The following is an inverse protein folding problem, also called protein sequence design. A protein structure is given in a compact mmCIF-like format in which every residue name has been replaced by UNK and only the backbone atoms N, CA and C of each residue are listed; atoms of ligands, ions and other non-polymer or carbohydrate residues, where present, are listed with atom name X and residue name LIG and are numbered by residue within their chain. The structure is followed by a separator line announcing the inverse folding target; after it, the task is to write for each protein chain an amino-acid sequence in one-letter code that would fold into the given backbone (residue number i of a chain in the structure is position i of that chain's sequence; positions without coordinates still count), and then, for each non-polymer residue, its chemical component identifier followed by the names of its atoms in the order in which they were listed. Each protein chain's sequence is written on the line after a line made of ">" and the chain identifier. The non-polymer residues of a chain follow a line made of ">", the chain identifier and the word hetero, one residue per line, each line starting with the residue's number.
data_IF_952112900216
#
_entry.id   IF_952112900216
#
_cell.length_a   1.000
_cell.length_b   1.000
_cell.length_c   1.000
_cell.angle_alpha   90.00
_cell.angle_beta   90.00
_cell.angle_gamma   90.00
#
_symmetry.space_group_name_H-M   'P 1'
#
loop_
_entity.id
_entity.type
_entity.pdbx_description
1 polymer ?
#
# COMPACT_ATOMS: atom_id res chain seq x y z
N UNK A 1 62.63 -39.27 -0.71
CA UNK A 1 61.19 -39.43 -1.84
C UNK A 1 60.12 -38.45 -1.12
N UNK A 2 58.92 -38.67 -1.80
CA UNK A 2 58.17 -37.19 -1.51
C UNK A 2 58.71 -35.78 -1.47
N UNK A 3 58.95 -35.19 -1.44
CA UNK A 3 56.96 -34.39 -2.14
C UNK A 3 56.93 -33.53 -3.47
N UNK A 4 55.79 -33.71 -4.19
CA UNK A 4 55.43 -33.34 -4.99
C UNK A 4 54.89 -31.86 -4.82
N UNK A 5 55.00 -31.11 -5.47
CA UNK A 5 54.88 -29.44 -5.93
C UNK A 5 53.33 -29.56 -6.38
N UNK A 6 52.29 -28.97 -5.28
CA UNK A 6 50.81 -28.76 -6.18
C UNK A 6 51.16 -27.68 -7.21
N UNK A 7 50.96 -27.65 -8.27
CA UNK A 7 50.12 -26.37 -9.05
C UNK A 7 48.91 -25.62 -8.40
N UNK A 8 49.10 -24.87 -8.06
CA UNK A 8 48.07 -23.61 -7.19
C UNK A 8 47.36 -23.48 -8.47
N UNK A 9 46.29 -23.61 -8.75
CA UNK A 9 45.05 -23.02 -9.46
C UNK A 9 45.02 -21.58 -8.92
N UNK A 10 45.55 -20.83 -9.32
CA UNK A 10 45.10 -19.07 -9.36
C UNK A 10 44.01 -18.90 -10.08
N UNK A 11 42.95 -19.39 -9.13
CA UNK A 11 41.47 -19.20 -9.14
C UNK A 11 41.36 -17.47 -9.02
N UNK A 12 42.18 -16.61 -10.04
CA UNK A 12 41.87 -15.10 -10.28
C UNK A 12 40.26 -14.74 -9.83
N UNK A 13 39.84 -13.95 -9.05
CA UNK A 13 38.46 -13.68 -8.71
C UNK A 13 37.53 -13.36 -10.02
N UNK A 14 37.56 -14.00 -11.02
CA UNK A 14 36.06 -13.00 -12.01
C UNK A 14 36.07 -11.87 -11.65
N UNK A 15 36.23 -10.76 -12.44
CA UNK A 15 36.42 -9.29 -12.31
C UNK A 15 34.83 -9.17 -12.00
N UNK A 16 34.65 -8.66 -11.26
CA UNK A 16 33.37 -8.41 -10.27
C UNK A 16 32.81 -7.65 -11.13
N UNK A 17 31.76 -8.14 -12.09
CA UNK A 17 31.32 -7.10 -13.27
C UNK A 17 30.53 -6.05 -12.82
N UNK A 18 30.98 -4.99 -13.14
CA UNK A 18 30.60 -3.25 -12.91
C UNK A 18 29.37 -3.36 -13.18
N UNK A 19 28.16 -2.97 -11.70
CA UNK A 19 27.17 -3.14 -12.41
C UNK A 19 26.46 -1.65 -13.28
N UNK A 20 26.20 -2.32 -14.02
CA UNK A 20 25.74 -1.16 -15.09
C UNK A 20 23.89 -0.71 -14.80
N UNK A 21 24.72 0.27 -13.97
CA UNK A 21 23.32 1.23 -13.32
C UNK A 21 22.97 2.09 -15.05
N UNK A 22 21.92 2.38 -14.95
CA UNK A 22 21.43 3.50 -15.86
C UNK A 22 21.65 5.28 -15.54
N UNK A 23 22.92 5.60 -15.75
CA UNK A 23 23.90 6.32 -15.36
C UNK A 23 22.85 8.13 -15.20
N UNK A 24 21.93 7.86 -16.10
CA UNK A 24 21.01 9.11 -16.13
C UNK A 24 20.27 9.39 -14.68
N UNK A 25 19.68 8.15 -14.62
CA UNK A 25 18.35 7.97 -13.47
C UNK A 25 19.03 6.74 -12.35
N UNK A 26 19.80 6.52 -12.05
CA UNK A 26 20.44 5.31 -11.38
C UNK A 26 21.80 5.48 -10.76
N UNK A 27 22.49 5.61 -10.14
CA UNK A 27 23.68 5.57 -8.91
C UNK A 27 24.08 3.91 -9.03
N UNK A 28 25.48 3.51 -8.90
CA UNK A 28 25.62 2.04 -7.79
C UNK A 28 26.05 2.71 -6.59
N UNK A 29 25.37 1.80 -5.76
CA UNK A 29 25.82 1.94 -4.11
C UNK A 29 26.40 0.69 -4.08
N UNK A 30 26.98 0.61 -3.35
CA UNK A 30 27.68 -0.38 -2.29
C UNK A 30 26.80 -1.46 -1.30
N UNK A 31 26.08 -0.86 -0.54
CA UNK A 31 24.65 -1.59 0.35
C UNK A 31 23.40 -0.14 -0.53
N UNK A 32 22.91 -1.17 -1.24
CA UNK A 32 21.54 -0.71 -1.62
C UNK A 32 20.11 -1.56 -1.27
N UNK A 33 19.50 -1.63 -1.08
CA UNK A 33 18.21 -2.27 -0.03
C UNK A 33 16.91 -2.27 -0.61
N UNK A 34 15.92 -3.35 -0.72
CA UNK A 34 14.90 -4.10 -1.63
C UNK A 34 13.76 -3.05 -1.40
N UNK A 35 14.01 -1.74 -0.62
CA UNK A 35 12.81 -0.51 -0.43
C UNK A 35 13.44 0.78 -1.12
N UNK A 36 14.01 0.81 -2.22
CA UNK A 36 13.69 2.27 -2.89
C UNK A 36 12.76 2.74 -2.76
N UNK A 37 12.87 4.30 -2.30
CA UNK A 37 11.90 5.50 -2.72
C UNK A 37 10.70 5.09 -4.74
N UNK A 38 9.19 5.01 -4.22
CA UNK A 38 8.43 5.13 -5.23
C UNK A 38 7.84 5.90 -4.94
N UNK A 39 6.68 6.00 -5.81
CA UNK A 39 5.62 6.51 -6.11
C UNK A 39 4.81 7.40 -4.92
N UNK A 40 4.52 5.62 -4.72
CA UNK A 40 3.72 5.35 -3.27
C UNK A 40 4.66 6.01 -2.02
N UNK A 41 5.44 6.13 -1.65
CA UNK A 41 6.29 6.54 -0.75
C UNK A 41 8.11 7.84 -1.58
N UNK A 42 8.00 8.37 -2.17
CA UNK A 42 9.38 9.44 -2.50
C UNK A 42 9.89 9.44 -1.63
N UNK A 43 9.88 9.64 -0.03
CA UNK A 43 11.12 9.80 0.71
C UNK A 43 11.75 8.44 1.20
N UNK A 44 11.76 7.38 0.32
CA UNK A 44 12.12 6.34 0.89
C UNK A 44 11.55 5.63 1.97
N UNK A 45 10.73 4.77 2.29
CA UNK A 45 10.60 3.85 3.76
C UNK A 45 12.05 3.84 4.48
N UNK A 46 12.23 3.44 6.24
CA UNK A 46 12.72 2.98 6.33
C UNK A 46 12.44 1.56 6.26
N UNK A 47 13.73 0.97 5.83
CA UNK A 47 13.90 -0.56 5.72
C UNK A 47 13.80 -1.38 6.78
N UNK A 48 12.69 -2.40 6.93
CA UNK A 48 12.30 -3.30 7.79
C UNK A 48 13.68 -4.38 8.04
N UNK A 49 14.20 -4.36 6.96
CA UNK A 49 15.69 -5.27 6.88
C UNK A 49 17.08 -4.22 7.27
N UNK A 50 17.71 -5.00 7.51
CA UNK A 50 19.09 -3.78 7.13
C UNK A 50 20.25 -4.53 6.23
N UNK A 51 19.28 -5.73 5.72
CA UNK A 51 20.03 -6.50 4.21
C UNK A 51 20.18 -5.65 3.26
N UNK A 52 21.19 -5.30 2.84
CA UNK A 52 21.87 -4.76 1.59
C UNK A 52 22.85 -5.71 0.53
N UNK A 53 22.72 -5.12 -0.21
CA UNK A 53 23.86 -5.46 -1.69
C UNK A 53 24.60 -4.65 -2.04
N UNK A 54 25.39 -5.10 -3.05
CA UNK A 54 25.77 -3.74 -4.62
C UNK A 54 24.87 -3.79 -5.21
N UNK A 55 24.19 -2.38 -5.56
CA UNK A 55 22.89 -2.39 -6.46
C UNK A 55 23.27 -0.71 -7.08
N UNK A 56 22.27 -0.82 -7.87
CA UNK A 56 21.66 0.31 -8.23
C UNK A 56 20.79 1.22 -7.66
N UNK A 57 21.10 2.21 -7.24
CA UNK A 57 19.47 3.26 -6.42
C UNK A 57 19.51 4.31 -7.21
N UNK A 58 18.48 4.91 -7.21
CA UNK A 58 17.83 5.76 -7.92
C UNK A 58 18.42 7.51 -7.48
N UNK A 59 18.76 8.19 -8.60
CA UNK A 59 19.11 9.56 -8.02
C UNK A 59 18.62 10.13 -7.11
N UNK A 60 18.36 11.18 -6.36
CA UNK A 60 17.98 12.33 -5.55
C UNK A 60 17.15 12.67 -6.54
N UNK A 61 15.75 13.04 -6.63
CA UNK A 61 14.93 13.35 -7.10
C UNK A 61 14.15 12.63 -8.19
N UNK A 62 14.70 11.30 -8.43
CA UNK A 62 13.85 9.87 -9.15
C UNK A 62 13.98 8.89 -7.48
N UNK A 63 12.58 8.38 -8.49
CA UNK A 63 11.80 7.01 -7.69
C UNK A 63 11.72 5.92 -8.53
N UNK A 64 11.96 4.95 -7.70
CA UNK A 64 11.35 3.47 -8.40
C UNK A 64 9.96 3.60 -8.80
N UNK A 65 9.75 3.36 -10.26
CA UNK A 65 8.39 2.69 -11.16
C UNK A 65 8.32 1.08 -11.16
N UNK A 66 6.98 0.73 -10.21
CA UNK A 66 6.83 -0.48 -10.19
C UNK A 66 6.83 -1.51 -11.71
N UNK A 67 5.88 -0.31 -12.74
CA UNK A 67 5.42 -1.51 -13.82
C UNK A 67 6.93 -1.65 -14.38
N UNK A 68 7.71 -0.89 -14.66
CA UNK A 68 9.05 -1.25 -15.56
C UNK A 68 10.41 -1.05 -15.10
N UNK A 69 10.44 -1.10 -13.35
CA UNK A 69 11.07 -1.18 -12.70
C UNK A 69 12.47 -0.22 -12.84
N UNK A 70 11.65 0.89 -13.16
CA UNK A 70 13.11 1.78 -13.98
C UNK A 70 13.03 3.22 -12.85
N UNK A 71 13.91 4.21 -13.03
CA UNK A 71 13.76 4.98 -11.96
C UNK A 71 13.42 6.43 -12.64
N UNK A 72 12.03 6.81 -12.16
CA UNK A 72 11.41 8.12 -13.15
C UNK A 72 11.54 9.09 -12.07
N UNK A 73 11.50 10.61 -12.86
CA UNK A 73 11.60 11.33 -12.23
C UNK A 73 10.23 11.54 -10.64
N UNK A 74 10.21 12.11 -10.03
CA UNK A 74 9.26 12.23 -8.83
C UNK A 74 8.03 12.80 -9.45
N UNK A 75 8.90 14.25 -10.12
CA UNK A 75 7.36 14.93 -11.02
C UNK A 75 6.59 14.65 -11.74
N UNK A 76 6.93 13.40 -12.39
CA UNK A 76 6.40 11.85 -13.15
C UNK A 76 5.54 11.20 -12.27
N UNK A 77 5.37 11.22 -11.51
CA UNK A 77 4.46 10.12 -10.73
C UNK A 77 2.76 11.00 -10.33
N UNK A 78 2.31 9.48 -10.57
CA UNK A 78 0.53 9.84 -10.83
C UNK A 78 0.65 11.38 -9.35
N UNK A 79 -0.73 12.23 -9.68
CA UNK A 79 -1.06 12.96 -8.57
C UNK A 79 -2.38 12.57 -8.48
N UNK A 80 -2.99 12.02 -7.41
CA UNK A 80 -4.07 12.68 -6.77
C UNK A 80 -4.97 13.33 -6.33
N UNK A 81 -6.46 13.37 -6.34
CA UNK A 81 -7.33 14.19 -5.50
C UNK A 81 -7.02 14.56 -4.12
N UNK A 82 -7.96 15.53 -4.42
CA UNK A 82 -8.50 16.12 -2.26
C UNK A 82 -8.55 14.46 -1.74
N UNK A 83 -7.82 14.39 -0.43
CA UNK A 83 -8.06 12.73 0.84
C UNK A 83 -8.13 11.64 -0.52
N UNK A 84 -7.00 11.78 -1.20
CA UNK A 84 -6.56 10.49 -1.62
C UNK A 84 -4.83 10.15 -1.54
N UNK A 85 -4.43 8.89 -1.72
CA UNK A 85 -3.16 8.33 -1.79
C UNK A 85 -2.64 7.54 -3.27
N UNK A 86 -1.47 7.71 -3.56
CA UNK A 86 -1.71 7.01 -4.68
C UNK A 86 -1.04 5.55 -3.82
N UNK A 87 -1.43 4.49 -4.99
CA UNK A 87 -0.58 3.42 -4.15
C UNK A 87 -0.63 2.81 -5.78
N UNK A 88 0.78 1.90 -5.89
CA UNK A 88 1.15 0.73 -6.94
C UNK A 88 0.58 -0.27 -6.32
N UNK A 89 0.01 -1.10 -5.35
CA UNK A 89 -0.63 -2.05 -4.97
C UNK A 89 -1.65 -1.74 -4.24
N UNK A 90 -2.81 -1.31 -4.58
CA UNK A 90 -4.01 -0.87 -3.57
C UNK A 90 -5.14 -2.15 -3.48
N UNK A 91 -5.83 -2.53 -2.68
CA UNK A 91 -7.08 -2.97 -2.55
C UNK A 91 -7.87 -2.85 -4.04
N UNK A 92 -8.75 -3.50 -4.72
CA UNK A 92 -9.41 -3.95 -5.76
C UNK A 92 -10.81 -3.39 -5.44
N UNK A 93 -11.35 -3.14 -4.12
CA UNK A 93 -12.43 -2.51 -3.76
C UNK A 93 -12.23 -1.61 -2.50
N UNK A 94 -12.62 -0.23 -2.68
CA UNK A 94 -12.74 0.64 -1.54
C UNK A 94 -13.73 0.95 -1.29
N UNK A 95 -13.78 1.70 0.41
CA UNK A 95 -15.42 1.95 0.45
C UNK A 95 -16.01 3.00 -0.76
N UNK A 96 -17.42 3.18 -0.14
CA UNK A 96 -17.87 4.11 -0.63
C UNK A 96 -19.18 4.35 0.00
N UNK A 97 -19.46 5.69 -0.01
CA UNK A 97 -21.19 6.14 0.66
C UNK A 97 -22.20 4.58 0.97
N UNK A 98 -22.37 4.08 -0.34
CA UNK A 98 -22.69 3.09 -0.27
C UNK A 98 -23.05 1.81 0.64
N UNK A 99 -21.62 1.42 0.67
CA UNK A 99 -21.19 0.20 1.09
C UNK A 99 -20.19 0.42 2.24
N UNK A 100 -19.56 1.58 2.75
CA UNK A 100 -18.68 1.68 4.47
C UNK A 100 -18.72 0.86 4.73
N UNK A 101 -19.71 0.41 5.65
CA UNK A 101 -20.22 -0.56 6.87
C UNK A 101 -20.36 -1.92 6.46
N UNK A 102 -20.63 -2.15 4.86
CA UNK A 102 -20.78 -3.65 4.59
C UNK A 102 -19.67 -3.93 3.79
N UNK A 103 -18.38 -3.47 3.48
CA UNK A 103 -16.98 -3.40 2.70
C UNK A 103 -16.86 -4.78 2.68
N UNK A 104 -17.19 -5.64 1.35
CA UNK A 104 -17.01 -7.28 0.96
C UNK A 104 -15.61 -7.75 1.84
N UNK A 105 -15.77 -8.77 2.42
CA UNK A 105 -14.66 -9.62 3.11
C UNK A 105 -13.58 -10.19 2.10
N UNK A 106 -14.13 -9.96 0.83
CA UNK A 106 -12.95 -10.40 -0.58
C UNK A 106 -12.14 -8.97 -0.96
N UNK A 107 -12.62 -7.97 -0.43
CA UNK A 107 -11.63 -6.91 -0.26
C UNK A 107 -10.28 -6.94 0.32
N UNK A 108 -10.22 -7.90 1.12
CA UNK A 108 -8.87 -8.47 1.90
C UNK A 108 -7.52 -9.24 1.14
N UNK A 109 -7.85 -9.32 0.27
CA UNK A 109 -7.39 -10.17 -0.65
C UNK A 109 -6.29 -9.50 -2.00
N UNK A 110 -4.93 -9.59 -1.40
CA UNK A 110 -3.90 -8.62 -2.08
C UNK A 110 -3.24 -9.39 -3.03
N UNK A 111 -4.06 -10.58 -3.90
CA UNK A 111 -3.80 -11.19 -4.95
C UNK A 111 -3.77 -10.79 -6.31
N UNK A 112 -5.23 -9.28 -5.95
CA UNK A 112 -5.50 -8.50 -7.22
C UNK A 112 -5.21 -7.18 -6.58
N UNK A 113 -3.76 -6.79 -7.06
CA UNK A 113 -3.85 -5.34 -6.77
C UNK A 113 -4.15 -4.38 -7.41
N UNK A 114 -4.54 -3.39 -7.30
CA UNK A 114 -4.94 -1.92 -8.25
C UNK A 114 -3.90 -1.04 -8.15
N UNK A 115 -2.97 -0.50 -9.36
CA UNK A 115 -2.52 0.76 -9.21
C UNK A 115 -3.51 1.89 -9.20
N UNK A 116 -3.42 2.94 -8.88
CA UNK A 116 -4.13 3.73 -8.63
C UNK A 116 -4.36 5.00 -7.51
N UNK A 117 -5.03 5.78 -7.36
CA UNK A 117 -5.56 6.98 -6.15
C UNK A 117 -6.69 6.21 -5.11
N UNK A 118 -6.55 5.97 -3.93
CA UNK A 118 -7.41 5.05 -3.13
C UNK A 118 -7.57 6.33 -2.43
N UNK A 119 -8.72 6.69 -1.74
CA UNK A 119 -9.08 7.28 -0.08
C UNK A 119 -8.12 7.04 0.96
N UNK A 120 -8.00 7.99 1.45
CA UNK A 120 -6.99 8.24 2.49
C UNK A 120 -8.29 7.21 3.97
N UNK A 121 -7.55 6.83 4.54
CA UNK A 121 -7.83 6.24 5.70
C UNK A 121 -9.40 7.34 6.66
N UNK A 122 -10.43 6.54 6.63
CA UNK A 122 -11.79 7.74 7.66
C UNK A 122 -12.31 8.12 6.08
N UNK A 123 -11.96 8.28 5.11
CA UNK A 123 -12.22 8.42 3.72
C UNK A 123 -13.36 7.70 3.15
N UNK A 124 -14.36 7.87 2.23
CA UNK A 124 -15.15 7.01 1.40
C UNK A 124 -14.74 7.44 0.04
N UNK A 125 -15.61 6.69 -0.89
CA UNK A 125 -15.50 7.16 -2.47
C UNK A 125 -17.30 7.44 -2.42
N UNK A 126 -17.29 8.98 -2.74
CA UNK A 126 -18.37 9.42 -2.68
C UNK A 126 -18.84 9.29 -4.54
N UNK A 127 -19.56 8.57 -4.80
CA UNK A 127 -20.13 7.76 -6.61
C UNK A 127 -21.08 9.22 -6.78
N UNK A 128 -21.65 9.80 -5.70
CA UNK A 128 -22.84 10.61 -6.68
C UNK A 128 -22.19 12.12 -6.29
N UNK A 129 -20.68 12.31 -5.96
CA UNK A 129 -20.29 13.18 -5.98
C UNK A 129 -18.49 13.05 -6.93
N UNK A 130 -19.34 12.58 -7.82
CA UNK A 130 -17.83 12.00 -9.25
C UNK A 130 -16.75 12.10 -8.87
N UNK A 131 -16.83 10.64 -7.95
CA UNK A 131 -15.83 9.93 -7.34
C UNK A 131 -15.00 9.94 -5.96
N UNK A 132 -15.64 11.46 -5.42
CA UNK A 132 -14.15 12.08 -4.73
C UNK A 132 -14.44 11.51 -3.16
N UNK A 133 -13.10 11.34 -2.28
CA UNK A 133 -12.91 10.86 -1.42
C UNK A 133 -13.72 11.74 -0.18
N UNK A 134 -14.55 11.68 0.47
CA UNK A 134 -15.34 12.28 1.14
C UNK A 134 -14.83 11.76 2.89
N UNK A 135 -15.12 12.12 3.68
CA UNK A 135 -15.48 12.17 5.24
C UNK A 135 -16.98 11.32 5.32
N UNK A 136 -16.88 10.03 6.10
CA UNK A 136 -18.38 9.14 6.01
C UNK A 136 -19.02 10.01 6.65
N UNK A 137 -19.21 10.94 7.64
CA UNK A 137 -19.89 12.41 8.19
C UNK A 137 -20.58 12.63 7.08
N UNK A 138 -19.74 12.96 6.07
CA UNK A 138 -20.30 14.40 4.63
C UNK A 138 -21.19 13.15 3.57
N UNK A 139 -21.33 11.60 3.76
CA UNK A 139 -22.66 11.06 2.82
C UNK A 139 -23.56 11.28 3.59
N UNK A 140 -25.22 11.34 2.64
CA UNK A 140 -26.00 11.35 2.74
C UNK A 140 -26.61 10.51 3.85
N UNK A 141 -26.79 11.16 5.06
CA UNK A 141 -26.90 10.16 6.71
C UNK A 141 -27.95 9.15 5.85
N UNK A 142 -27.35 7.76 5.95
CA UNK A 142 -28.65 6.55 6.52
C UNK A 142 -27.99 5.84 7.53
N UNK A 143 -27.51 5.97 8.20
CA UNK A 143 -27.97 5.06 9.49
C UNK A 143 -28.83 4.37 9.34
N UNK A 144 -28.92 2.48 9.41
CA UNK A 144 -29.53 1.96 8.91
C UNK A 144 -30.91 1.57 10.00
N UNK A 145 -31.88 1.16 9.93
CA UNK A 145 -32.87 1.00 11.65
C UNK A 145 -32.30 -0.08 12.41
N UNK A 146 -32.50 0.64 14.15
CA UNK A 146 -31.42 0.15 14.62
C UNK A 146 -29.74 0.60 14.78
N UNK A 147 -29.31 1.56 14.35
CA UNK A 147 -28.18 1.89 13.56
C UNK A 147 -28.25 3.15 14.70
N UNK A 148 -27.01 3.69 14.95
CA UNK A 148 -26.77 5.19 15.46
C UNK A 148 -25.49 5.93 14.88
N UNK A 149 -25.47 7.11 14.33
CA UNK A 149 -24.29 7.77 14.10
C UNK A 149 -23.51 7.71 15.49
N UNK A 150 -22.14 8.15 15.54
CA UNK A 150 -20.83 7.78 16.26
C UNK A 150 -19.82 8.38 15.41
N UNK A 151 -19.35 9.74 16.25
CA UNK A 151 -18.09 10.55 15.53
C UNK A 151 -16.91 9.89 15.66
N UNK A 152 -16.92 8.97 17.21
CA UNK A 152 -15.61 8.11 17.34
C UNK A 152 -15.96 6.69 17.35
N UNK A 153 -16.82 6.38 16.08
CA UNK A 153 -17.43 5.02 15.70
C UNK A 153 -16.44 4.13 15.53
N UNK A 154 -16.46 2.92 15.15
CA UNK A 154 -16.18 1.53 14.61
C UNK A 154 -16.30 1.23 13.20
N UNK A 155 -16.02 1.29 12.12
CA UNK A 155 -16.08 1.49 10.64
C UNK A 155 -16.89 0.04 10.15
N UNK A 156 -16.66 -1.21 11.29
CA UNK A 156 -16.98 -2.45 10.69
C UNK A 156 -17.61 -3.12 11.78
N UNK A 157 -18.05 -4.11 11.52
CA UNK A 157 -18.54 -5.34 12.05
C UNK A 157 -18.00 -6.45 12.22
N UNK A 158 -17.78 -7.29 13.43
CA UNK A 158 -17.30 -8.64 13.64
C UNK A 158 -18.72 -9.72 12.90
N UNK A 159 -18.47 -10.63 12.00
CA UNK A 159 -19.62 -11.46 11.21
C UNK A 159 -18.86 -12.63 11.23
N UNK A 160 -19.99 -13.37 11.40
CA UNK A 160 -19.26 -14.81 11.08
C UNK A 160 -18.15 -15.27 10.11
N UNK A 161 -18.26 -14.74 9.13
CA UNK A 161 -17.07 -14.85 7.60
C UNK A 161 -15.72 -14.16 8.36
N UNK A 162 -16.32 -12.75 8.91
CA UNK A 162 -14.79 -12.07 9.06
C UNK A 162 -15.35 -12.12 10.79
N UNK A 163 -15.16 -12.66 11.85
CA UNK A 163 -14.86 -12.43 12.63
C UNK A 163 -13.90 -11.70 14.19
N UNK A 164 -13.03 -11.12 12.57
CA UNK A 164 -11.53 -10.16 13.23
C UNK A 164 -11.48 -9.41 12.44
N UNK A 165 -12.17 -8.56 11.98
CA UNK A 165 -11.70 -7.55 10.54
C UNK A 165 -10.40 -6.02 11.14
N UNK A 166 -9.92 -6.34 10.31
CA UNK A 166 -8.58 -5.53 10.50
C UNK A 166 -9.31 -4.19 10.93
N UNK A 167 -9.87 -3.42 10.43
CA UNK A 167 -10.95 -2.27 10.85
C UNK A 167 -11.37 -1.99 12.21
N UNK A 168 -11.08 -3.16 13.04
CA UNK A 168 -10.94 -3.17 14.66
C UNK A 168 -9.73 -2.58 15.35
N UNK A 169 -8.56 -2.77 14.36
CA UNK A 169 -7.04 -2.57 15.07
C UNK A 169 -6.45 -1.21 14.71
N UNK A 170 -7.96 -0.33 13.62
CA UNK A 170 -7.52 1.16 13.28
C UNK A 170 -8.29 2.14 14.58
N UNK A 171 -7.64 3.13 14.22
CA UNK A 171 -7.86 4.06 14.91
C UNK A 171 -9.90 4.56 14.54
N UNK A 172 -10.50 5.25 15.84
CA UNK A 172 -11.39 5.36 15.65
C UNK A 172 -12.03 6.12 14.54
N UNK A 173 -13.34 6.09 13.89
CA UNK A 173 -13.53 7.24 12.51
C UNK A 173 -14.89 7.70 12.79
N UNK A 174 -15.83 8.51 11.99
CA UNK A 174 -16.77 8.55 12.06
C UNK A 174 -17.92 7.52 11.24
N UNK A 175 -18.88 6.67 12.23
CA UNK A 175 -19.13 5.55 11.79
C UNK A 175 -20.89 5.19 12.07
N UNK A 176 -21.60 4.42 11.26
CA UNK A 176 -22.74 4.05 12.34
C UNK A 176 -22.39 3.18 12.86
N UNK A 177 -22.88 2.84 14.26
CA UNK A 177 -22.65 1.76 14.95
C UNK A 177 -24.04 1.12 15.59
N UNK A 178 -24.06 -0.18 15.41
CA UNK A 178 -25.47 -0.71 16.00
C UNK A 178 -25.92 -0.55 16.91
N UNK A 179 -26.90 -0.57 17.53
CA UNK A 179 -27.56 -0.41 18.81
C UNK A 179 -27.67 -1.75 19.36
N UNK A 180 -27.73 -1.60 20.94
CA UNK A 180 -27.40 -2.64 21.81
C UNK A 180 -28.49 -4.14 21.85
N UNK A 181 -27.57 -5.28 21.45
CA UNK A 181 -28.54 -6.12 20.76
C UNK A 181 -28.84 -6.58 19.66
N UNK A 182 -28.10 -5.60 18.58
CA UNK A 182 -28.47 -5.90 17.19
C UNK A 182 -26.75 -5.88 16.28
N UNK A 183 -26.91 -6.81 15.50
CA UNK A 183 -25.71 -7.08 14.70
C UNK A 183 -26.22 -6.54 13.00
N UNK A 184 -25.17 -6.41 12.32
CA UNK A 184 -25.74 -6.10 10.65
C UNK A 184 -25.74 -7.43 10.21
N UNK A 185 -26.70 -7.87 9.39
CA UNK A 185 -26.55 -8.71 8.43
C UNK A 185 -25.60 -8.69 7.36
N UNK A 186 -25.02 -9.84 7.02
CA UNK A 186 -24.13 -9.71 5.54
C UNK A 186 -24.68 -10.30 4.32
N UNK A 187 -26.00 -10.08 3.95
CA UNK A 187 -26.70 -9.61 2.87
C UNK A 187 -27.74 -8.61 2.64
N UNK A 188 -27.75 -7.20 3.06
CA UNK A 188 -27.97 -6.67 2.62
C UNK A 188 -27.28 -5.39 2.14
N UNK A 189 -26.71 -5.31 0.78
CA UNK A 189 -26.40 -4.15 0.29
C UNK A 189 -27.36 -2.78 -0.47
#
# INVERSE_FOLDING_TARGET
>A
MATIDGTGFDLMPAPIRALNCHNISEVEHNCSNSCPASCEEPSKPACRNNYCWRGCECKPGYVKEHQNWTCIPVELCPTCGVNEHFRDCGRNCEPTCGNYQNTPPHCNSNHNCKRGCFCNFGYVRDMDKNGTCVLVDQCPQKCGQNEYYEEAGVPCVRTAANPRPKCLDEPPVPACVCNTGYVRNNHTG
#
